data_IF_102221663053
#
_entry.id   IF_102221663053
#
_cell.length_a   1.000
_cell.length_b   1.000
_cell.length_c   1.000
_cell.angle_alpha   90.00
_cell.angle_beta   90.00
_cell.angle_gamma   90.00
#
_symmetry.space_group_name_H-M   'P 1'
#
loop_
_entity.id
_entity.type
_entity.pdbx_description
1 polymer ?
#
# COMPACT_ATOMS: atom_id res chain seq x y z
N UNK A 1 -15.71 -29.69 14.84
CA UNK A 1 -15.23 -27.99 14.84
C UNK A 1 -13.77 -27.88 15.19
N UNK A 2 -12.90 -27.70 14.75
CA UNK A 2 -11.53 -27.27 15.01
C UNK A 2 -11.18 -26.49 14.83
N UNK A 3 -10.65 -25.96 15.86
CA UNK A 3 -10.04 -24.29 15.86
C UNK A 3 -8.36 -24.39 15.29
N UNK A 4 -8.21 -23.52 14.75
CA UNK A 4 -6.84 -23.35 14.48
C UNK A 4 -6.25 -21.84 14.34
N UNK A 5 -4.98 -21.89 15.14
CA UNK A 5 -4.48 -20.11 15.19
C UNK A 5 -2.90 -19.94 14.72
N UNK A 6 -3.67 -19.19 13.44
CA UNK A 6 -1.90 -18.55 13.25
C UNK A 6 -1.35 -17.47 14.23
N UNK A 7 -0.14 -17.33 14.51
CA UNK A 7 0.47 -16.46 15.02
C UNK A 7 1.37 -15.77 13.75
N UNK A 8 1.43 -14.74 13.70
CA UNK A 8 2.60 -13.78 12.89
C UNK A 8 3.78 -12.85 14.14
N UNK A 9 4.40 -13.04 13.87
CA UNK A 9 5.80 -12.26 14.05
C UNK A 9 6.71 -11.47 13.30
N UNK A 10 6.46 -10.54 14.05
CA UNK A 10 6.98 -9.03 12.27
C UNK A 10 8.43 -8.94 13.39
N UNK A 11 9.59 -9.09 12.52
CA UNK A 11 11.32 -8.90 13.28
C UNK A 11 11.32 -7.54 13.39
N UNK A 12 10.93 -6.69 12.08
CA UNK A 12 11.71 -5.18 11.81
C UNK A 12 10.54 -4.68 12.48
N UNK A 13 8.97 -5.51 13.30
CA UNK A 13 8.64 -4.46 13.86
C UNK A 13 8.34 -4.42 15.71
N UNK A 14 9.93 -4.62 16.06
CA UNK A 14 10.06 -4.87 17.59
C UNK A 14 9.37 -6.13 18.39
N UNK A 15 9.56 -7.34 17.08
CA UNK A 15 9.05 -8.57 17.44
C UNK A 15 7.59 -8.70 17.72
N UNK A 16 6.88 -7.36 17.08
CA UNK A 16 5.25 -7.45 17.29
C UNK A 16 4.66 -8.56 16.53
N UNK A 17 3.91 -9.54 17.51
CA UNK A 17 3.60 -10.52 17.29
C UNK A 17 1.90 -10.53 17.27
N UNK A 18 1.23 -10.77 16.24
CA UNK A 18 -0.49 -11.15 16.16
C UNK A 18 -1.04 -12.45 16.01
N UNK A 19 -2.16 -12.72 16.46
CA UNK A 19 -2.46 -13.88 16.31
C UNK A 19 -4.12 -13.74 15.38
N UNK A 20 -4.07 -14.26 14.80
CA UNK A 20 -5.73 -15.09 14.30
C UNK A 20 -6.05 -16.69 14.21
N UNK A 21 -7.32 -16.58 14.61
CA UNK A 21 -7.76 -18.08 14.74
C UNK A 21 -9.11 -18.26 14.12
N UNK A 22 -8.97 -19.56 13.02
CA UNK A 22 -10.19 -19.64 12.46
C UNK A 22 -10.94 -20.94 13.18
N UNK A 23 -12.42 -21.08 12.59
CA UNK A 23 -12.89 -22.42 12.60
C UNK A 23 -12.95 -23.00 11.61
N UNK A 24 -12.41 -24.00 11.65
CA UNK A 24 -12.97 -25.45 10.33
C UNK A 24 -14.22 -26.25 10.71
N UNK A 25 -14.79 -26.19 9.82
CA UNK A 25 -16.42 -27.14 9.85
C UNK A 25 -16.39 -27.84 8.68
N UNK A 26 -16.24 -29.09 8.88
CA UNK A 26 -17.67 -29.91 7.46
C UNK A 26 -16.21 -30.49 6.51
N UNK A 27 -16.99 -30.28 5.56
CA UNK A 27 -15.46 -30.23 4.05
C UNK A 27 -14.12 -29.60 4.36
N UNK A 28 -14.28 -28.25 5.14
CA UNK A 28 -12.91 -27.28 5.28
C UNK A 28 -12.11 -28.02 6.56
N UNK A 29 -12.60 -28.83 7.29
CA UNK A 29 -11.37 -29.75 7.98
C UNK A 29 -10.77 -30.84 7.28
N UNK A 30 -11.11 -31.17 5.77
CA UNK A 30 -10.53 -32.41 5.25
C UNK A 30 -9.79 -31.44 4.27
N UNK A 31 -10.41 -30.39 3.46
CA UNK A 31 -10.05 -29.39 2.79
C UNK A 31 -9.72 -27.90 3.58
N UNK A 32 -8.69 -27.58 4.18
CA UNK A 32 -9.03 -26.27 4.54
C UNK A 32 -8.40 -25.27 4.05
N UNK A 33 -7.95 -25.71 2.18
CA UNK A 33 -8.10 -24.55 1.33
C UNK A 33 -9.09 -23.90 0.94
N UNK A 34 -10.42 -25.06 0.71
CA UNK A 34 -11.50 -24.13 0.18
C UNK A 34 -11.95 -23.00 1.50
N UNK A 35 -11.74 -22.82 2.47
CA UNK A 35 -11.83 -21.66 3.17
C UNK A 35 -11.17 -20.36 2.49
N UNK A 36 -9.86 -20.89 2.44
CA UNK A 36 -8.99 -19.49 1.77
C UNK A 36 -9.53 -19.33 -0.01
N UNK A 37 -10.53 -20.82 -0.53
CA UNK A 37 -11.06 -19.90 -1.72
C UNK A 37 -11.93 -18.50 -2.00
N UNK A 38 -12.85 -18.51 -0.54
CA UNK A 38 -13.32 -17.49 -0.35
C UNK A 38 -12.38 -16.14 0.13
N UNK A 39 -12.54 -14.88 -1.00
CA UNK A 39 -11.69 -13.79 -1.29
C UNK A 39 -11.92 -13.10 0.58
N UNK A 40 -12.85 -13.03 0.44
CA UNK A 40 -13.02 -12.19 2.33
C UNK A 40 -12.23 -12.82 3.37
N UNK A 41 -11.70 -14.35 3.25
CA UNK A 41 -11.43 -14.87 4.07
C UNK A 41 -9.91 -14.28 3.91
N UNK A 42 -9.13 -14.09 2.67
CA UNK A 42 -7.72 -13.81 2.63
C UNK A 42 -7.95 -12.30 2.66
N UNK A 43 -8.89 -11.42 2.37
CA UNK A 43 -9.07 -10.04 2.64
C UNK A 43 -8.92 -9.94 4.07
N UNK A 44 -9.75 -10.80 4.67
CA UNK A 44 -9.72 -10.50 6.88
C UNK A 44 -8.49 -10.83 6.90
N UNK A 45 -7.34 -11.47 6.35
CA UNK A 45 -6.34 -12.18 7.24
C UNK A 45 -5.27 -10.94 6.36
N UNK A 46 -5.01 -10.07 5.64
CA UNK A 46 -4.55 -9.13 4.92
C UNK A 46 -5.20 -7.80 5.77
N UNK A 47 -6.06 -7.32 5.85
CA UNK A 47 -6.83 -6.50 6.84
C UNK A 47 -6.21 -6.60 8.33
N UNK A 48 -6.18 -7.55 8.93
CA UNK A 48 -5.91 -7.99 10.24
C UNK A 48 -4.81 -7.57 10.42
N UNK A 49 -3.46 -8.08 9.15
CA UNK A 49 -2.24 -7.86 9.30
C UNK A 49 -1.96 -6.46 8.92
N UNK A 50 -2.18 -5.66 8.06
CA UNK A 50 -1.94 -4.03 7.62
C UNK A 50 -2.78 -3.38 9.27
N UNK A 51 -3.93 -3.06 9.74
CA UNK A 51 -4.27 -2.82 11.15
C UNK A 51 -3.52 -2.93 12.23
N UNK A 52 -3.53 -4.51 12.29
CA UNK A 52 -2.93 -4.72 13.56
C UNK A 52 -1.32 -4.74 13.88
N UNK A 53 -0.35 -4.22 12.32
CA UNK A 53 1.02 -4.05 12.61
C UNK A 53 1.67 -2.77 11.85
N UNK A 54 1.05 -1.76 11.06
CA UNK A 54 0.57 -0.20 11.05
C UNK A 54 1.54 -0.93 9.22
N UNK A 55 1.75 -1.86 8.65
CA UNK A 55 2.38 -2.15 7.99
C UNK A 55 1.76 -2.66 5.94
N UNK A 56 1.84 -2.38 5.42
CA UNK A 56 1.27 -3.26 4.13
C UNK A 56 2.00 -4.77 3.79
N UNK A 57 1.21 -5.19 3.31
CA UNK A 57 1.74 -6.91 3.12
C UNK A 57 1.13 -6.96 1.23
N UNK A 58 2.04 -7.31 0.64
CA UNK A 58 1.70 -7.66 -0.69
C UNK A 58 1.05 -9.19 -1.02
N UNK A 59 0.62 -9.16 -1.72
CA UNK A 59 -0.26 -10.33 -1.73
C UNK A 59 0.09 -11.66 -2.44
N UNK A 60 1.97 -11.53 -2.37
CA UNK A 60 3.18 -12.93 -2.84
C UNK A 60 3.18 -13.34 -0.98
N UNK A 61 3.60 -12.23 -0.37
CA UNK A 61 3.68 -12.77 1.39
C UNK A 61 2.35 -13.15 1.26
N UNK A 62 1.57 -12.50 1.63
CA UNK A 62 0.09 -13.53 2.25
C UNK A 62 -0.14 -14.57 1.86
N UNK A 63 0.20 -14.77 0.82
CA UNK A 63 -0.30 -16.42 -0.19
C UNK A 63 0.94 -17.17 0.61
N UNK A 64 2.18 -16.53 0.50
CA UNK A 64 3.31 -17.41 1.69
C UNK A 64 2.31 -18.29 2.60
N UNK A 65 2.18 -16.88 3.82
CA UNK A 65 1.28 -17.04 4.88
C UNK A 65 0.39 -18.23 4.76
N UNK A 66 -0.34 -17.70 4.33
CA UNK A 66 -1.70 -18.73 4.33
C UNK A 66 -1.19 -20.37 3.38
N UNK A 67 -0.42 -20.72 2.42
CA UNK A 67 0.27 -21.73 2.31
C UNK A 67 1.16 -22.41 3.43
N UNK A 68 1.48 -21.90 4.09
CA UNK A 68 2.12 -22.38 5.18
C UNK A 68 1.87 -22.82 6.32
N UNK A 69 0.11 -21.86 6.94
CA UNK A 69 -0.58 -21.81 7.72
C UNK A 69 -0.93 -23.10 7.25
N UNK A 70 -1.62 -23.61 6.19
CA UNK A 70 -2.64 -24.80 5.43
C UNK A 70 -1.60 -25.93 5.39
N UNK A 71 -0.32 -25.67 5.43
CA UNK A 71 0.27 -27.24 5.31
C UNK A 71 0.64 -27.94 6.86
N UNK A 72 0.45 -26.66 7.80
CA UNK A 72 0.80 -27.20 9.23
C UNK A 72 -0.97 -27.25 9.81
N UNK A 73 -1.89 -26.93 9.42
CA UNK A 73 -3.18 -27.48 9.27
C UNK A 73 -3.57 -29.03 8.81
N UNK A 74 -3.06 -29.36 7.28
CA UNK A 74 -2.89 -30.42 6.96
C UNK A 74 -1.66 -31.98 7.80
N UNK A 75 -1.12 -30.80 8.38
CA UNK A 75 -0.15 -31.96 9.24
C UNK A 75 -0.88 -32.18 10.70
N UNK A 76 -2.18 -31.34 10.86
CA UNK A 76 -2.62 -31.49 11.98
C UNK A 76 -2.48 -30.80 13.56
N UNK A 77 -1.49 -29.63 12.56
CA UNK A 77 -1.04 -28.51 13.96
C UNK A 77 -1.94 -27.65 14.44
N UNK A 78 -2.62 -27.39 15.40
CA UNK A 78 -3.80 -26.48 15.34
C UNK A 78 -3.15 -25.13 15.78
N UNK A 79 -2.00 -25.14 16.24
CA UNK A 79 -1.13 -23.81 16.16
C UNK A 79 -0.01 -23.38 15.34
N UNK A 80 0.03 -22.59 14.50
CA UNK A 80 1.43 -22.26 13.78
C UNK A 80 2.01 -21.00 13.67
N UNK A 81 3.06 -20.89 14.35
CA UNK A 81 4.04 -19.46 13.95
C UNK A 81 4.82 -19.12 13.00
N UNK A 82 4.48 -17.90 12.46
CA UNK A 82 5.34 -17.64 11.26
C UNK A 82 6.06 -16.43 11.87
N UNK A 83 7.37 -16.41 10.95
CA UNK A 83 8.23 -15.22 11.86
C UNK A 83 8.32 -14.60 10.43
N UNK A 84 7.78 -13.25 10.18
CA UNK A 84 7.62 -12.66 8.72
C UNK A 84 8.87 -11.50 8.96
N UNK A 85 9.05 -10.77 7.66
CA UNK A 85 9.30 -9.46 7.91
C UNK A 85 8.99 -8.74 6.62
N UNK A 86 8.00 -7.47 6.99
CA UNK A 86 7.39 -7.02 6.22
C UNK A 86 8.36 -5.25 6.41
N UNK A 87 8.81 -4.76 5.93
CA UNK A 87 9.37 -3.02 5.52
C UNK A 87 8.24 -2.44 6.50
N UNK A 88 8.73 -1.62 6.43
CA UNK A 88 8.17 -0.09 6.89
C UNK A 88 7.66 0.38 5.31
N UNK A 89 6.39 1.02 5.28
CA UNK A 89 5.84 1.59 4.16
C UNK A 89 6.34 2.87 4.16
N UNK A 90 7.75 3.32 3.75
CA UNK A 90 8.77 4.48 3.57
C UNK A 90 7.85 4.70 2.14
N UNK A 91 6.97 5.67 2.13
CA UNK A 91 7.21 6.40 0.85
C UNK A 91 8.53 7.34 0.52
N UNK A 92 8.89 6.81 -0.68
CA UNK A 92 10.14 7.55 -1.03
C UNK A 92 10.01 9.09 -0.77
N UNK A 93 10.48 9.75 0.28
CA UNK A 93 10.49 11.00 0.08
C UNK A 93 11.67 11.19 -0.93
N UNK A 94 11.17 12.11 -1.54
CA UNK A 94 12.08 12.32 -2.90
C UNK A 94 13.43 13.77 -2.49
N UNK A 95 14.05 13.15 -1.64
CA UNK A 95 15.22 14.02 -0.88
C UNK A 95 15.87 14.54 -2.30
N UNK A 96 15.09 15.41 -3.18
CA UNK A 96 15.66 15.98 -4.27
C UNK A 96 16.59 17.24 -2.82
N UNK A 97 18.01 16.67 -2.88
CA UNK A 97 19.03 16.99 -1.94
C UNK A 97 19.28 18.31 -3.24
N UNK A 98 19.05 19.66 -2.93
CA UNK A 98 19.52 21.12 -3.64
C UNK A 98 20.41 21.93 -2.24
N UNK A 99 21.47 22.44 -2.28
CA UNK A 99 21.58 22.58 -1.51
C UNK A 99 21.11 24.07 -1.46
N UNK A 100 21.05 24.92 -0.43
CA UNK A 100 20.68 26.16 -0.12
C UNK A 100 22.19 27.28 0.06
N UNK A 101 21.74 27.94 -1.37
CA UNK A 101 22.72 28.85 -1.23
C UNK A 101 22.15 30.46 -1.56
N UNK A 102 22.95 31.00 -0.36
CA UNK A 102 22.16 32.31 -0.08
C UNK A 102 22.51 33.39 -1.22
N UNK A 103 21.37 34.30 -1.71
CA UNK A 103 21.07 35.17 -2.58
C UNK A 103 22.16 35.93 -2.61
N UNK A 104 23.00 36.31 -3.01
CA UNK A 104 23.34 38.25 -3.46
C UNK A 104 22.40 38.88 -4.20
N UNK A 105 22.09 39.74 -3.35
CA UNK A 105 21.31 41.57 -3.74
C UNK A 105 22.02 41.67 -5.37
N UNK A 106 20.91 42.64 -5.72
CA UNK A 106 20.93 43.41 -7.22
C UNK A 106 22.21 44.13 -6.84
N UNK A 107 23.01 44.45 -8.15
CA UNK A 107 23.65 46.41 -8.60
C UNK A 107 22.57 46.26 -10.26
N UNK A 108 22.33 47.43 -10.18
CA UNK A 108 22.20 47.86 -11.32
C UNK A 108 22.86 48.36 -12.73
N UNK A 109 22.19 48.77 -13.97
CA UNK A 109 22.88 49.08 -15.49
C UNK A 109 23.09 48.56 -16.24
N UNK A 110 22.81 48.69 -17.48
CA UNK A 110 22.16 49.66 -18.40
C UNK A 110 22.07 49.09 -20.02
N UNK A 111 20.62 49.23 -20.56
CA UNK A 111 20.49 50.09 -21.59
C UNK A 111 20.75 49.06 -22.96
N UNK A 112 19.85 49.45 -23.70
CA UNK A 112 19.73 49.13 -25.32
C UNK A 112 18.19 48.64 -25.65
N UNK A 113 17.16 49.49 -25.63
CA UNK A 113 17.00 50.37 -27.14
C UNK A 113 16.62 49.78 -28.32
N UNK A 114 15.41 49.12 -28.82
CA UNK A 114 15.10 49.10 -30.41
C UNK A 114 13.64 48.85 -30.16
N UNK A 115 12.29 49.83 -30.20
CA UNK A 115 11.43 50.20 -31.10
C UNK A 115 10.75 49.22 -31.90
N UNK A 116 9.55 49.56 -31.77
CA UNK A 116 8.41 49.69 -32.23
C UNK A 116 7.44 48.36 -32.91
N UNK A 117 5.99 47.80 -33.14
CA UNK A 117 5.33 48.67 -33.14
C UNK A 117 3.95 48.92 -33.04
N UNK A 118 2.86 49.06 -32.33
CA UNK A 118 1.60 49.11 -32.06
C UNK A 118 0.74 48.16 -32.97
N UNK A 119 -0.30 47.81 -32.81
CA UNK A 119 -1.59 47.25 -33.36
C UNK A 119 -2.93 46.92 -32.25
N UNK A 120 -3.39 47.48 -31.74
CA UNK A 120 -5.07 47.10 -31.61
C UNK A 120 -5.84 45.79 -32.08
N UNK A 121 -6.85 44.99 -31.64
CA UNK A 121 -7.76 44.87 -32.44
C UNK A 121 -8.55 44.01 -31.57
N UNK A 122 -9.51 44.57 -31.00
CA UNK A 122 -11.00 43.87 -30.47
C UNK A 122 -11.65 43.25 -31.68
N UNK A 123 -12.16 41.83 -31.23
CA UNK A 123 -13.29 41.42 -32.23
C UNK A 123 -14.46 40.34 -31.15
N UNK A 124 -15.22 40.91 -30.84
CA UNK A 124 -16.27 40.44 -30.09
C UNK A 124 -16.92 39.24 -31.40
N UNK A 125 -17.75 38.45 -30.52
CA UNK A 125 -18.97 37.55 -31.55
C UNK A 125 -18.43 35.85 -31.66
N UNK A 126 -19.53 35.09 -31.43
CA UNK A 126 -20.91 35.09 -31.28
C UNK A 126 -21.21 33.53 -30.88
N UNK A 127 -22.41 33.17 -30.11
CA UNK A 127 -23.47 32.70 -29.89
C UNK A 127 -23.23 31.01 -30.49
N UNK A 128 -24.06 30.22 -29.50
CA UNK A 128 -25.08 29.25 -29.94
C UNK A 128 -24.91 28.07 -30.29
N UNK A 129 -24.93 26.87 -29.85
CA UNK A 129 -25.67 25.79 -30.21
C UNK A 129 -26.15 24.98 -29.48
N UNK A 130 -27.58 24.79 -29.62
CA UNK A 130 -28.49 23.21 -28.84
C UNK A 130 -28.00 22.23 -29.09
N UNK A 131 -27.79 21.29 -27.93
CA UNK A 131 -28.72 19.91 -28.37
C UNK A 131 -29.29 19.27 -27.06
N UNK A 132 -31.08 19.04 -27.29
CA UNK A 132 -31.41 17.79 -26.69
C UNK A 132 -31.71 17.90 -25.55
#
# INVERSE_FOLDING_TARGET
MSEYTLTIIIKNAGNKEISHSINLTGTNETYPEDYFIIPDNQSNLQNLIETKTARKIDEIKLKQIINTWLQDIREGLQRTTIRIDLPLDVLPTLMKNQPLQPQPKLPNKKLNKSNEETIITEVRSTTNQYDF
#
